data_IF_356020362804
#
_entry.id   IF_356020362804
#
_cell.length_a   1.000
_cell.length_b   1.000
_cell.length_c   1.000
_cell.angle_alpha   90.00
_cell.angle_beta   90.00
_cell.angle_gamma   90.00
#
_symmetry.space_group_name_H-M   'P 1'
#
loop_
_entity.id
_entity.type
_entity.pdbx_description
1 polymer ?
#
# COMPACT_ATOMS: atom_id res chain seq x y z
N UNK A 1 22.59 -73.08 -15.51
CA UNK A 1 21.82 -72.49 -15.56
C UNK A 1 21.27 -71.45 -14.39
N UNK A 2 22.75 -70.08 -13.78
CA UNK A 2 22.58 -69.77 -12.80
C UNK A 2 23.59 -68.71 -12.60
N UNK A 3 23.60 -67.91 -13.56
CA UNK A 3 24.56 -66.25 -13.99
C UNK A 3 24.19 -65.11 -14.20
N UNK A 4 22.76 -64.76 -14.56
CA UNK A 4 22.25 -63.96 -15.10
C UNK A 4 21.52 -62.60 -14.01
N UNK A 5 21.34 -63.43 -13.13
CA UNK A 5 20.71 -61.99 -12.26
C UNK A 5 21.49 -61.32 -10.96
N UNK A 6 22.72 -61.38 -11.15
CA UNK A 6 23.39 -60.07 -10.76
C UNK A 6 23.55 -59.13 -11.54
N UNK A 7 23.64 -59.01 -12.63
CA UNK A 7 23.81 -58.25 -14.02
C UNK A 7 22.41 -57.28 -13.84
N UNK A 8 21.24 -57.76 -13.68
CA UNK A 8 19.74 -57.22 -14.08
C UNK A 8 19.71 -56.74 -12.99
N UNK A 9 20.13 -56.93 -11.74
CA UNK A 9 19.75 -56.18 -10.65
C UNK A 9 20.90 -54.55 -10.58
N UNK A 10 21.84 -54.93 -11.15
CA UNK A 10 22.52 -53.89 -11.33
C UNK A 10 22.20 -52.79 -12.21
N UNK A 11 22.11 -53.18 -13.01
CA UNK A 11 21.28 -52.63 -14.68
C UNK A 11 19.76 -51.74 -14.14
N UNK A 12 19.49 -51.99 -13.53
CA UNK A 12 18.16 -51.37 -12.76
C UNK A 12 18.29 -50.68 -11.52
N UNK A 13 19.28 -51.15 -10.36
CA UNK A 13 20.17 -49.87 -9.54
C UNK A 13 20.43 -48.81 -10.37
N UNK A 14 21.42 -48.76 -11.46
CA UNK A 14 21.97 -47.78 -12.10
C UNK A 14 20.77 -47.06 -13.26
N UNK A 15 19.85 -47.44 -13.36
CA UNK A 15 18.41 -47.15 -14.36
C UNK A 15 17.70 -46.36 -13.11
N UNK A 16 17.92 -46.56 -11.99
CA UNK A 16 16.85 -45.80 -10.72
C UNK A 16 17.65 -44.82 -10.50
N UNK A 17 19.05 -44.52 -10.13
CA UNK A 17 19.99 -43.72 -9.82
C UNK A 17 19.93 -42.77 -10.66
N UNK A 18 20.31 -42.84 -12.17
CA UNK A 18 20.07 -42.16 -13.37
C UNK A 18 18.51 -41.51 -13.56
N UNK A 19 17.12 -41.84 -13.40
CA UNK A 19 15.89 -41.20 -13.25
C UNK A 19 15.68 -40.25 -11.40
N UNK A 20 16.56 -40.89 -10.71
CA UNK A 20 16.58 -40.07 -9.62
C UNK A 20 17.43 -38.58 -9.89
N UNK A 21 18.60 -38.44 -10.30
CA UNK A 21 19.61 -37.62 -10.97
C UNK A 21 18.50 -36.41 -11.47
N UNK A 22 17.85 -37.26 -12.77
CA UNK A 22 17.27 -36.14 -13.89
C UNK A 22 16.00 -35.70 -13.16
N UNK A 23 15.09 -36.49 -12.60
CA UNK A 23 14.39 -35.53 -11.21
C UNK A 23 14.66 -34.66 -10.33
N UNK A 24 15.98 -35.11 -9.52
CA UNK A 24 16.51 -33.87 -8.77
C UNK A 24 16.52 -33.06 -9.86
N UNK A 25 17.23 -32.91 -10.95
CA UNK A 25 17.77 -31.39 -11.71
C UNK A 25 16.06 -30.80 -12.47
N UNK A 26 15.48 -31.70 -12.89
CA UNK A 26 13.69 -30.99 -13.18
C UNK A 26 13.24 -30.38 -11.85
N UNK A 27 13.15 -30.66 -10.41
CA UNK A 27 12.58 -30.23 -9.82
C UNK A 27 13.65 -28.59 -9.03
N UNK A 28 15.07 -28.95 -9.48
CA UNK A 28 15.30 -27.31 -9.05
C UNK A 28 15.72 -26.42 -9.94
N UNK A 29 15.13 -26.79 -11.37
CA UNK A 29 14.45 -25.87 -12.58
C UNK A 29 13.79 -24.67 -12.19
N UNK A 30 12.61 -25.80 -11.31
CA UNK A 30 11.00 -25.43 -10.69
C UNK A 30 10.87 -23.88 -10.15
N UNK A 31 12.09 -23.53 -9.49
CA UNK A 31 12.10 -22.43 -8.31
C UNK A 31 12.90 -21.50 -8.45
N UNK A 32 13.10 -21.30 -9.60
CA UNK A 32 14.38 -20.12 -10.43
C UNK A 32 13.19 -18.93 -10.06
N UNK A 33 13.43 -17.56 -9.28
CA UNK A 33 12.81 -16.47 -9.14
C UNK A 33 13.38 -15.80 -10.55
N UNK A 34 12.11 -15.95 -11.77
CA UNK A 34 12.50 -14.97 -12.96
C UNK A 34 13.27 -13.51 -13.25
N UNK A 35 12.73 -12.98 -11.44
CA UNK A 35 13.06 -11.60 -11.22
C UNK A 35 14.39 -11.55 -10.80
N UNK A 36 15.26 -12.64 -9.90
CA UNK A 36 16.58 -13.13 -9.06
C UNK A 36 17.59 -12.13 -9.26
N UNK A 37 17.30 -11.60 -10.81
CA UNK A 37 18.39 -11.21 -11.45
C UNK A 37 18.49 -10.04 -11.64
N UNK A 38 17.30 -8.94 -11.56
CA UNK A 38 16.82 -7.54 -11.53
C UNK A 38 17.33 -6.69 -10.47
N UNK A 39 17.84 -5.60 -10.58
CA UNK A 39 17.97 -4.49 -10.11
C UNK A 39 17.11 -4.54 -9.11
N UNK A 40 17.01 -4.11 -7.54
CA UNK A 40 16.18 -3.97 -6.75
C UNK A 40 15.82 -2.10 -6.54
N UNK A 41 14.18 -1.94 -6.64
CA UNK A 41 13.73 -0.87 -6.15
C UNK A 41 13.35 -0.82 -4.41
N UNK A 42 14.20 -0.54 -3.48
CA UNK A 42 13.82 -0.23 -2.58
C UNK A 42 12.66 0.71 -2.22
N UNK A 43 11.54 0.18 -1.72
CA UNK A 43 10.22 1.32 -1.76
C UNK A 43 10.04 1.47 0.47
N UNK A 44 10.09 2.40 0.80
CA UNK A 44 9.47 2.63 2.25
C UNK A 44 8.20 3.05 1.97
N UNK A 45 7.73 2.40 3.23
CA UNK A 45 6.24 2.20 3.08
C UNK A 45 5.72 1.68 4.78
N UNK A 46 4.83 2.31 5.67
CA UNK A 46 4.09 1.71 6.96
C UNK A 46 3.57 0.80 6.48
N UNK A 47 3.01 -0.16 7.45
CA UNK A 47 1.83 -0.95 7.18
C UNK A 47 0.64 -0.01 7.27
N UNK A 48 -0.27 -0.23 6.31
CA UNK A 48 -1.34 0.35 6.04
C UNK A 48 -2.78 -0.28 5.36
N UNK A 49 -2.76 -1.20 5.41
CA UNK A 49 -4.17 -2.11 5.23
C UNK A 49 -5.30 -1.58 4.76
N UNK A 50 -5.81 -1.50 3.45
CA UNK A 50 -5.64 -2.91 1.98
C UNK A 50 -4.23 -2.49 1.17
N UNK A 51 -3.31 -1.11 1.76
CA UNK A 51 -2.43 -0.69 0.66
C UNK A 51 -1.12 -1.32 0.79
N UNK A 52 -0.96 -1.76 1.86
CA UNK A 52 1.15 -2.50 2.27
C UNK A 52 0.54 -2.99 3.49
N UNK A 53 0.99 -4.27 3.64
CA UNK A 53 0.49 -5.15 4.89
C UNK A 53 1.32 -6.62 4.91
N UNK A 54 1.55 -7.25 5.79
CA UNK A 54 2.32 -8.64 5.90
C UNK A 54 1.27 -9.38 5.81
N UNK A 55 0.85 -10.24 5.33
CA UNK A 55 -0.19 -11.62 4.62
C UNK A 55 0.53 -12.53 6.17
N UNK A 56 -0.85 -13.41 6.92
CA UNK A 56 -0.25 -14.64 7.17
C UNK A 56 1.03 -15.25 7.61
N UNK A 57 1.46 -15.13 6.11
CA UNK A 57 2.70 -16.05 5.97
C UNK A 57 3.45 -15.00 6.07
N UNK A 58 3.54 -13.90 6.94
CA UNK A 58 5.01 -12.70 6.41
C UNK A 58 5.09 -12.45 5.10
N UNK A 59 4.83 -12.45 4.00
CA UNK A 59 5.50 -12.15 2.93
C UNK A 59 4.19 -10.66 2.87
N UNK A 60 5.26 -9.50 2.28
CA UNK A 60 4.43 -8.14 2.03
C UNK A 60 3.40 -8.50 0.72
N UNK A 61 1.90 -7.56 0.87
CA UNK A 61 0.56 -7.93 0.08
C UNK A 61 0.18 -6.76 0.44
N UNK A 62 -0.64 -6.41 -0.62
CA UNK A 62 -1.80 -5.10 -0.38
C UNK A 62 -1.95 -4.49 -2.26
N UNK A 63 -2.43 -3.40 -1.90
CA UNK A 63 -2.77 -2.67 -3.50
C UNK A 63 -1.66 -2.07 -4.02
N UNK A 64 -0.67 -1.52 -3.16
CA UNK A 64 0.28 -0.83 -3.57
C UNK A 64 1.52 -1.96 -4.06
N UNK A 65 1.53 -3.21 -2.61
CA UNK A 65 2.54 -3.81 -3.20
C UNK A 65 2.35 -4.79 -4.42
N UNK A 66 1.03 -5.19 -4.80
CA UNK A 66 0.99 -5.90 -6.33
C UNK A 66 1.01 -5.20 -7.11
N UNK A 67 0.71 -3.55 -7.36
CA UNK A 67 0.97 -2.63 -8.02
C UNK A 67 2.20 -2.13 -8.45
N UNK A 68 3.09 -1.97 -6.97
CA UNK A 68 4.34 -1.36 -7.33
C UNK A 68 5.35 -3.05 -8.12
N UNK A 69 5.07 -3.99 -7.36
CA UNK A 69 5.34 -5.13 -8.39
C UNK A 69 5.60 -5.66 -9.64
N UNK A 70 4.17 -5.30 -10.25
CA UNK A 70 4.08 -5.36 -11.51
C UNK A 70 4.38 -4.02 -12.04
N UNK A 71 4.72 -2.93 -11.75
CA UNK A 71 4.92 -1.59 -12.59
C UNK A 71 6.62 -2.02 -12.41
N UNK A 72 7.27 -2.30 -11.46
CA UNK A 72 8.79 -2.21 -11.52
C UNK A 72 9.13 -3.11 -12.46
N UNK A 73 8.36 -4.59 -12.47
CA UNK A 73 8.80 -5.17 -13.19
C UNK A 73 8.98 -4.94 -14.58
N UNK A 74 7.76 -4.57 -15.04
CA UNK A 74 7.81 -4.03 -16.75
C UNK A 74 8.59 -3.25 -16.47
N UNK A 75 9.05 -2.29 -15.79
CA UNK A 75 10.97 -1.28 -15.54
C UNK A 75 11.87 -2.29 -15.59
N UNK A 76 12.05 -3.45 -15.70
CA UNK A 76 12.96 -4.32 -15.60
C UNK A 76 14.19 -4.09 -14.06
N UNK A 77 13.45 -4.13 -13.08
CA UNK A 77 13.34 -3.92 -11.54
C UNK A 77 12.09 -4.80 -10.94
N UNK A 78 13.00 -5.10 -9.37
CA UNK A 78 12.45 -5.97 -8.45
C UNK A 78 12.08 -5.05 -7.74
N UNK A 79 10.99 -4.94 -7.27
CA UNK A 79 9.89 -4.17 -6.13
C UNK A 79 10.69 -4.58 -4.65
N UNK A 80 11.28 -4.11 -3.59
CA UNK A 80 11.48 -4.81 -2.11
C UNK A 80 10.71 -3.63 -1.41
N UNK A 81 9.85 -4.07 -0.41
CA UNK A 81 9.10 -3.22 0.45
C UNK A 81 10.15 -3.08 1.44
N UNK A 82 10.10 -2.51 2.54
CA UNK A 82 10.61 -2.15 3.78
C UNK A 82 9.52 -1.10 4.16
N UNK A 83 9.48 -1.33 5.31
CA UNK A 83 8.99 -1.03 6.79
C UNK A 83 9.50 0.14 7.28
N UNK A 84 8.97 1.24 6.99
CA UNK A 84 9.44 2.92 7.85
C UNK A 84 8.64 3.07 8.93
N UNK A 85 9.24 4.30 9.55
CA UNK A 85 8.66 5.03 10.31
C UNK A 85 7.82 6.09 9.71
N UNK A 86 6.59 6.16 9.34
CA UNK A 86 5.87 7.59 8.41
C UNK A 86 6.56 8.81 8.30
N UNK A 87 6.82 9.05 9.91
CA UNK A 87 7.33 10.26 10.40
C UNK A 87 8.72 10.64 9.69
N UNK A 88 9.43 9.60 9.20
CA UNK A 88 10.83 9.79 9.15
C UNK A 88 10.88 9.79 7.41
N UNK A 89 9.93 9.51 6.44
CA UNK A 89 9.56 9.49 5.66
C UNK A 89 10.37 10.54 4.19
N UNK A 90 10.33 11.84 4.66
CA UNK A 90 10.88 12.92 3.69
C UNK A 90 12.73 12.25 4.21
N UNK A 91 13.03 12.46 4.96
CA UNK A 91 14.19 12.33 5.44
C UNK A 91 14.83 10.69 4.52
N UNK A 92 14.23 9.71 4.64
CA UNK A 92 14.72 8.50 4.18
C UNK A 92 14.79 8.64 2.77
N UNK A 93 13.84 9.06 2.10
CA UNK A 93 14.39 8.87 0.78
C UNK A 93 15.02 10.34 0.44
N UNK A 94 15.23 11.19 0.59
CA UNK A 94 16.07 12.30 0.30
C UNK A 94 17.39 11.81 0.41
N UNK A 95 17.86 10.91 1.35
CA UNK A 95 19.30 10.64 1.83
C UNK A 95 19.37 9.60 0.77
N UNK A 96 18.63 8.28 0.47
CA UNK A 96 18.87 7.19 -0.16
C UNK A 96 18.58 6.24 0.45
N UNK A 97 18.19 6.11 1.39
CA UNK A 97 17.80 4.95 2.63
C UNK A 97 16.68 3.99 1.81
N UNK A 98 15.68 4.72 0.94
CA UNK A 98 14.78 4.20 0.43
C UNK A 98 15.08 4.73 -1.35
N UNK A 99 14.46 4.18 -2.28
CA UNK A 99 14.13 4.69 -3.46
C UNK A 99 13.00 5.42 -3.96
N UNK A 100 11.72 5.15 -3.51
CA UNK A 100 10.68 6.06 -3.47
C UNK A 100 9.82 5.69 -2.12
N UNK A 101 8.61 6.31 -1.83
CA UNK A 101 7.67 5.92 -0.88
C UNK A 101 6.59 5.55 -1.62
N UNK A 102 5.73 4.73 -1.45
CA UNK A 102 4.86 4.29 -1.75
C UNK A 102 3.70 3.11 -0.90
N UNK A 103 2.76 3.97 -0.29
CA UNK A 103 1.80 3.59 0.83
C UNK A 103 1.04 4.19 0.91
N UNK A 104 -0.07 4.80 -0.10
CA UNK A 104 -1.21 5.01 -0.12
C UNK A 104 -0.67 7.33 0.18
N UNK A 105 -0.05 7.55 -0.76
CA UNK A 105 0.77 8.70 -0.41
C UNK A 105 -0.45 9.95 -1.24
N UNK A 106 -0.95 10.53 -0.81
CA UNK A 106 -1.48 11.85 -1.32
C UNK A 106 -0.42 12.98 -1.56
N UNK A 107 -0.67 13.23 -2.77
CA UNK A 107 0.12 14.14 -3.71
C UNK A 107 -0.47 15.53 -3.21
N UNK A 108 -1.73 15.63 -3.42
CA UNK A 108 -2.21 16.67 -2.83
C UNK A 108 -1.85 17.71 -1.93
N UNK A 109 -1.14 19.45 -2.38
CA UNK A 109 -0.54 19.76 -1.57
C UNK A 109 0.87 19.27 -1.10
N UNK A 110 1.27 18.47 -1.99
CA UNK A 110 2.56 18.08 -1.93
C UNK A 110 3.59 18.14 -3.20
N UNK A 111 3.18 18.91 -4.03
CA UNK A 111 3.39 18.90 -5.42
C UNK A 111 4.68 19.21 -5.85
N UNK A 112 5.45 19.80 -4.78
CA UNK A 112 6.15 20.32 -4.94
C UNK A 112 7.37 20.37 -3.93
N UNK A 113 7.24 19.00 -2.69
CA UNK A 113 7.97 18.59 -2.06
C UNK A 113 8.43 16.95 -2.28
N UNK A 114 8.16 16.20 -3.89
CA UNK A 114 8.29 15.56 -3.99
C UNK A 114 8.39 15.34 -5.26
N UNK A 115 9.51 14.43 -6.47
CA UNK A 115 9.04 14.43 -7.68
C UNK A 115 7.89 13.04 -7.61
N UNK A 116 7.22 13.10 -8.33
CA UNK A 116 5.77 12.19 -8.32
C UNK A 116 5.47 11.63 -9.52
N UNK A 117 5.02 10.01 -9.66
CA UNK A 117 4.26 9.53 -10.50
C UNK A 117 3.02 9.04 -9.87
N UNK A 118 2.20 9.22 -10.87
CA UNK A 118 0.82 9.01 -10.41
C UNK A 118 0.25 10.19 -11.19
N UNK A 119 -1.26 9.96 -10.28
CA UNK A 119 -1.86 9.71 -9.35
C UNK A 119 -2.26 8.10 -10.40
N UNK A 120 -1.87 6.95 -9.24
CA UNK A 120 -2.09 5.45 -9.56
C UNK A 120 -3.82 5.19 -9.34
N UNK A 121 -4.20 5.88 -8.24
CA UNK A 121 -5.85 6.06 -7.79
C UNK A 121 -6.72 6.89 -7.81
N UNK A 122 -7.46 6.63 -7.23
CA UNK A 122 -8.23 8.47 -5.95
C UNK A 122 -8.26 7.68 -4.76
N UNK A 123 -8.38 8.65 -3.79
CA UNK A 123 -8.61 8.00 -2.39
C UNK A 123 -9.99 8.73 -1.52
N UNK A 124 -10.74 8.42 -1.13
CA UNK A 124 -11.71 9.49 -0.38
C UNK A 124 -10.73 9.78 1.86
N UNK A 125 -10.30 10.59 1.96
CA UNK A 125 -10.19 10.98 2.89
C UNK A 125 -11.48 11.47 3.85
N UNK A 126 -11.50 10.85 4.63
CA UNK A 126 -13.41 10.36 5.35
C UNK A 126 -13.01 10.86 6.94
N UNK A 127 -13.64 11.04 7.85
CA UNK A 127 -14.25 11.21 9.19
C UNK A 127 -15.12 9.82 9.40
N UNK A 128 -14.58 8.78 10.54
CA UNK A 128 -15.20 8.09 10.90
C UNK A 128 -15.79 8.22 12.76
N UNK A 129 -16.81 7.85 12.78
CA UNK A 129 -17.31 7.88 14.28
C UNK A 129 -18.13 6.56 15.11
N UNK A 130 -18.22 6.48 16.20
CA UNK A 130 -18.58 5.51 17.04
C UNK A 130 -20.43 5.38 16.48
N UNK A 131 -21.25 4.02 16.10
CA UNK A 131 -22.27 4.25 15.49
C UNK A 131 -23.31 4.84 16.44
N UNK A 132 -23.17 5.15 17.66
CA UNK A 132 -23.98 5.85 18.28
C UNK A 132 -23.72 7.48 18.57
N UNK A 133 -22.94 7.97 17.91
CA UNK A 133 -22.09 9.25 18.00
C UNK A 133 -23.38 10.56 17.22
N UNK A 134 -23.15 11.46 18.17
CA UNK A 134 -23.89 12.51 17.26
C UNK A 134 -23.24 13.52 16.65
N UNK A 135 -22.36 12.91 15.95
CA UNK A 135 -21.21 13.53 14.84
C UNK A 135 -22.39 13.12 13.54
N UNK A 136 -22.78 13.92 12.72
CA UNK A 136 -23.17 13.85 11.47
C UNK A 136 -22.82 14.63 10.74
N UNK A 137 -21.92 15.43 10.45
CA UNK A 137 -20.92 16.50 9.43
C UNK A 137 -19.70 16.37 9.82
N UNK A 138 -19.13 17.19 9.19
CA UNK A 138 -17.50 17.85 9.27
C UNK A 138 -17.98 19.13 10.66
N UNK A 139 -18.93 20.05 10.15
CA UNK A 139 -19.28 21.09 11.00
C UNK A 139 -19.65 20.21 12.71
N UNK A 140 -20.20 19.42 12.80
CA UNK A 140 -20.36 18.74 14.61
C UNK A 140 -18.53 18.37 14.78
N UNK A 141 -17.61 18.37 14.38
CA UNK A 141 -16.57 18.30 15.03
C UNK A 141 -16.02 19.28 15.66
N UNK A 142 -16.98 20.81 15.85
CA UNK A 142 -16.25 21.57 16.37
C UNK A 142 -16.35 21.28 18.06
N UNK A 143 -15.53 21.62 18.86
CA UNK A 143 -15.50 20.76 20.16
C UNK A 143 -14.64 19.77 20.45
N UNK A 144 -14.90 18.66 19.53
CA UNK A 144 -14.46 17.87 19.21
C UNK A 144 -13.19 16.85 19.49
N UNK A 145 -12.83 15.88 20.02
CA UNK A 145 -11.51 15.13 19.79
C UNK A 145 -11.32 14.61 18.35
N UNK A 146 -10.40 14.69 17.50
CA UNK A 146 -10.08 13.75 16.53
C UNK A 146 -8.61 12.99 16.54
N UNK A 147 -8.71 11.87 16.17
CA UNK A 147 -7.60 11.43 16.43
C UNK A 147 -7.07 11.11 14.33
N UNK A 148 -5.76 10.99 14.25
CA UNK A 148 -4.81 11.05 13.20
C UNK A 148 -3.93 10.13 13.34
N UNK A 149 -3.42 10.15 12.00
CA UNK A 149 -1.34 9.38 11.83
C UNK A 149 -1.31 10.80 11.73
N UNK A 150 0.12 10.92 12.44
CA UNK A 150 0.96 11.93 11.94
C UNK A 150 1.16 12.34 10.86
N UNK A 151 1.63 13.60 10.28
CA UNK A 151 2.02 13.74 9.09
C UNK A 151 1.60 12.99 7.64
N UNK A 152 0.08 12.89 8.12
CA UNK A 152 -0.70 12.56 6.59
C UNK A 152 -1.20 13.46 6.20
N UNK A 153 -2.01 13.55 5.22
CA UNK A 153 -3.43 14.59 4.64
C UNK A 153 -4.71 14.93 5.65
N UNK A 154 -4.79 14.09 6.09
CA UNK A 154 -5.88 14.37 7.09
C UNK A 154 -5.30 15.54 8.34
N UNK A 155 -3.86 15.09 9.01
CA UNK A 155 -3.68 15.84 10.03
C UNK A 155 -3.66 17.34 9.49
N UNK A 156 -2.74 17.44 7.93
CA UNK A 156 -2.61 18.98 7.36
C UNK A 156 -4.09 19.48 7.55
N UNK A 157 -4.97 18.89 6.86
CA UNK A 157 -6.19 19.85 6.96
C UNK A 157 -6.57 20.37 8.12
N UNK A 158 -6.59 19.17 9.44
CA UNK A 158 -6.79 19.66 10.51
C UNK A 158 -5.87 20.87 11.33
N UNK A 159 -4.78 21.35 10.75
CA UNK A 159 -3.93 22.09 11.43
C UNK A 159 -3.68 22.91 10.09
N UNK A 160 -4.45 23.14 9.16
CA UNK A 160 -3.77 24.08 8.17
C UNK A 160 -5.60 25.06 8.32
N UNK A 161 -6.11 24.90 9.08
CA UNK A 161 -7.44 25.75 8.85
C UNK A 161 -8.04 26.57 7.45
N UNK A 162 -7.33 26.14 6.58
CA UNK A 162 -8.04 26.95 5.33
C UNK A 162 -9.44 26.14 4.80
N UNK A 163 -9.75 25.13 5.29
CA UNK A 163 -11.10 24.81 4.78
C UNK A 163 -12.25 25.33 5.54
N UNK A 164 -13.36 26.03 5.31
CA UNK A 164 -13.85 25.95 6.35
C UNK A 164 -15.12 25.41 6.36
N UNK A 165 -15.55 24.17 5.99
CA UNK A 165 -16.37 23.00 6.33
C UNK A 165 -15.45 22.26 7.04
N UNK A 166 -14.24 22.33 7.90
CA UNK A 166 -13.33 21.60 9.08
C UNK A 166 -13.32 22.80 10.16
N UNK A 167 -14.26 22.85 11.07
CA UNK A 167 -14.21 23.33 12.25
C UNK A 167 -12.82 23.51 12.87
N UNK A 168 -12.53 24.08 14.24
CA UNK A 168 -11.91 24.00 14.84
C UNK A 168 -11.81 22.73 15.81
N UNK A 169 -11.25 21.86 16.46
CA UNK A 169 -11.18 20.87 16.89
C UNK A 169 -10.76 21.10 18.58
N UNK A 170 -11.57 20.62 19.53
CA UNK A 170 -10.91 20.69 20.94
C UNK A 170 -9.06 20.32 21.00
N UNK A 171 -9.57 19.13 20.40
CA UNK A 171 -7.93 18.76 20.47
C UNK A 171 -7.83 17.71 19.12
N UNK A 172 -6.69 17.40 18.77
CA UNK A 172 -6.33 16.87 17.25
C UNK A 172 -4.86 15.48 17.82
N UNK A 173 -5.02 14.47 18.30
CA UNK A 173 -4.47 13.70 18.32
C UNK A 173 -3.82 12.83 17.28
N UNK A 174 -2.60 13.89 17.10
CA UNK A 174 -1.48 12.81 16.12
C UNK A 174 -0.74 11.69 16.60
N UNK A 175 -1.13 10.72 15.85
CA UNK A 175 -0.33 9.31 16.11
C UNK A 175 0.76 8.75 15.31
N UNK A 176 1.83 8.22 16.09
CA UNK A 176 3.23 8.43 14.88
C UNK A 176 2.27 6.41 14.44
N UNK A 177 1.80 5.89 14.89
CA UNK A 177 0.95 4.44 14.71
C UNK A 177 -0.48 4.78 14.31
N UNK A 178 -0.66 4.23 13.14
CA UNK A 178 -2.26 3.89 12.72
C UNK A 178 -3.44 3.41 13.31
N UNK A 179 -2.85 2.06 14.16
CA UNK A 179 -3.54 1.15 14.87
C UNK A 179 -3.97 2.00 16.23
N UNK A 180 -3.16 3.44 16.31
CA UNK A 180 -3.94 3.85 17.85
C UNK A 180 -4.89 4.54 17.38
N UNK A 181 -4.92 5.02 16.43
CA UNK A 181 -6.15 5.99 16.11
C UNK A 181 -7.69 5.16 16.15
N UNK A 182 -7.76 4.17 15.91
CA UNK A 182 -8.68 3.54 15.74
C UNK A 182 -8.97 2.81 17.24
N UNK A 183 -8.35 2.37 18.11
CA UNK A 183 -7.90 2.34 19.24
C UNK A 183 -8.54 3.29 20.34
N UNK A 184 -8.04 4.51 20.02
CA UNK A 184 -8.80 5.31 20.76
C UNK A 184 -9.89 5.88 20.45
N UNK A 185 -10.56 6.06 19.06
CA UNK A 185 -12.16 5.59 18.68
C UNK A 185 -12.97 4.81 19.75
N UNK A 186 -12.37 3.78 19.34
CA UNK A 186 -12.91 2.37 20.13
C UNK A 186 -12.91 2.31 21.87
N UNK A 187 -12.30 3.16 22.40
CA UNK A 187 -12.13 3.44 23.67
C UNK A 187 -12.55 4.98 24.46
N UNK A 188 -13.18 5.68 23.29
CA UNK A 188 -13.72 6.78 23.79
C UNK A 188 -12.45 7.74 24.31
N UNK A 189 -11.27 7.86 23.81
CA UNK A 189 -10.43 8.35 24.08
C UNK A 189 -10.00 9.60 22.77
N UNK A 190 -10.94 9.57 21.58
CA UNK A 190 -11.06 10.51 20.59
C UNK A 190 -12.60 10.15 19.71
N UNK A 191 -13.17 11.31 19.64
CA UNK A 191 -14.44 11.01 19.35
C UNK A 191 -15.15 10.98 18.27
N UNK A 192 -13.89 10.90 16.66
CA UNK A 192 -13.76 10.79 15.60
C UNK A 192 -12.48 10.71 15.39
N UNK A 193 -11.72 10.07 13.99
CA UNK A 193 -11.07 9.56 13.43
C UNK A 193 -11.17 10.01 12.12
N UNK A 194 -9.73 10.43 11.27
CA UNK A 194 -9.81 10.58 10.43
C UNK A 194 -8.50 9.91 9.26
N UNK A 195 -8.99 9.23 8.37
CA UNK A 195 -8.16 8.61 7.52
C UNK A 195 -8.20 7.79 5.78
N UNK A 196 -7.94 7.21 5.29
CA UNK A 196 -8.30 6.56 4.01
C UNK A 196 -9.72 5.89 4.42
N UNK A 197 -10.75 6.38 3.47
CA UNK A 197 -11.89 5.39 3.61
C UNK A 197 -11.90 3.52 3.33
N UNK A 198 -10.92 3.38 2.62
CA UNK A 198 -10.58 1.99 2.16
C UNK A 198 -9.95 1.20 3.20
N UNK A 199 -9.00 2.13 3.87
CA UNK A 199 -8.35 1.65 5.42
C UNK A 199 -9.26 1.26 6.52
N UNK A 200 -10.69 2.20 6.61
CA UNK A 200 -11.46 2.38 7.87
C UNK A 200 -12.27 1.17 7.99
N UNK A 201 -12.53 1.20 6.26
CA UNK A 201 -13.70 -0.14 6.16
C UNK A 201 -12.94 -1.25 6.48
N UNK A 202 -11.56 -1.71 5.51
CA UNK A 202 -10.48 -2.85 5.79
C UNK A 202 -10.31 -3.07 7.50
N UNK A 203 -10.22 -2.19 8.52
CA UNK A 203 -10.22 -2.64 9.82
C UNK A 203 -11.45 -2.86 9.96
N UNK A 204 -12.52 -1.95 10.17
CA UNK A 204 -13.78 -2.98 9.93
C UNK A 204 -13.87 -4.28 9.93
N UNK A 205 -13.78 -4.19 8.89
CA UNK A 205 -13.55 -6.07 8.71
C UNK A 205 -12.74 -7.46 9.44
N UNK A 206 -11.46 -6.36 9.21
CA UNK A 206 -10.37 -7.14 9.96
C UNK A 206 -10.93 -7.60 11.65
N UNK A 207 -11.57 -6.74 11.98
CA UNK A 207 -11.70 -6.53 13.50
C UNK A 207 -13.14 -7.03 14.01
N UNK A 208 -14.15 -7.22 12.71
CA UNK A 208 -15.35 -7.34 13.23
C UNK A 208 -15.77 -5.79 13.93
N UNK A 209 -15.64 -4.66 13.66
CA UNK A 209 -16.02 -3.09 14.69
C UNK A 209 -16.76 -2.78 13.83
N UNK A 210 -17.71 -1.74 14.18
CA UNK A 210 -18.49 -1.36 13.36
C UNK A 210 -18.35 0.18 13.18
N UNK A 211 -18.12 1.26 12.63
CA UNK A 211 -18.36 2.52 12.56
C UNK A 211 -18.81 3.33 11.52
N UNK A 212 -19.18 4.48 11.88
CA UNK A 212 -20.19 5.34 10.93
C UNK A 212 -19.09 5.98 10.07
N UNK A 213 -19.13 6.13 9.01
CA UNK A 213 -18.42 7.04 8.27
C UNK A 213 -19.24 8.29 7.91
N UNK A 214 -18.64 9.31 7.87
CA UNK A 214 -19.46 10.86 7.68
C UNK A 214 -19.79 10.45 5.79
N UNK A 215 -21.01 11.33 5.39
CA UNK A 215 -21.08 11.36 3.93
C UNK A 215 -20.39 12.48 3.34
N UNK A 216 -19.71 12.86 3.99
CA UNK A 216 -19.13 14.67 3.40
C UNK A 216 -17.56 14.05 3.89
N UNK A 217 -16.80 13.68 2.62
CA UNK A 217 -15.42 13.76 2.90
C UNK A 217 -14.88 14.64 3.02
N UNK A 218 -13.18 14.72 3.71
CA UNK A 218 -12.65 15.98 4.18
C UNK A 218 -11.96 16.43 2.83
N UNK A 219 -12.05 15.50 1.91
CA UNK A 219 -11.02 15.74 0.47
C UNK A 219 -10.88 14.09 -0.26
N UNK A 220 -11.24 14.65 -1.86
CA UNK A 220 -10.69 13.48 -2.42
C UNK A 220 -9.47 13.49 -2.91
N UNK A 221 -8.41 12.65 -2.83
CA UNK A 221 -6.78 12.87 -3.33
C UNK A 221 -6.01 12.01 -4.30
N UNK A 222 -5.59 11.91 -4.69
CA UNK A 222 -5.11 11.44 -5.95
C UNK A 222 -3.41 10.73 -4.76
N UNK A 223 -3.62 9.33 -5.20
CA UNK A 223 -2.48 8.59 -4.58
C UNK A 223 -1.39 8.53 -5.53
N UNK A 224 0.07 8.91 -5.13
CA UNK A 224 0.85 9.08 -6.36
C UNK A 224 2.07 8.13 -5.30
N UNK A 225 3.38 7.85 -5.87
CA UNK A 225 4.67 7.16 -5.87
C UNK A 225 5.27 8.57 -5.55
N UNK A 226 6.17 9.02 -4.50
CA UNK A 226 7.06 9.72 -4.25
C UNK A 226 8.47 9.76 -4.25
N UNK A 227 9.32 10.24 -5.25
CA UNK A 227 10.72 10.20 -5.19
C UNK A 227 10.95 11.56 -4.84
N UNK A 228 12.72 11.59 -3.97
CA UNK A 228 13.24 12.56 -3.95
C UNK A 228 13.34 13.68 -4.97
N UNK A 229 13.38 14.95 -4.21
CA UNK A 229 13.46 16.40 -5.75
C UNK A 229 14.61 15.99 -6.33
N UNK A 230 16.02 15.72 -5.58
CA UNK A 230 16.69 15.75 -6.36
C UNK A 230 17.02 14.22 -7.50
N UNK A 231 16.19 13.36 -7.52
CA UNK A 231 16.45 12.19 -8.22
C UNK A 231 16.23 12.33 -9.98
N UNK A 232 17.30 12.62 -9.78
CA UNK A 232 17.59 12.26 -11.62
C UNK A 232 17.81 11.10 -12.46
N UNK A 233 17.13 10.16 -11.75
CA UNK A 233 17.37 8.60 -12.51
C UNK A 233 16.61 8.79 -13.36
N UNK A 234 15.17 9.06 -13.15
CA UNK A 234 14.09 9.71 -14.24
C UNK A 234 13.15 8.14 -14.02
N UNK A 235 13.09 7.64 -12.93
CA UNK A 235 12.13 6.53 -12.57
C UNK A 235 10.84 6.70 -12.53
N UNK A 236 10.45 8.07 -11.73
CA UNK A 236 9.32 8.91 -11.99
C UNK A 236 8.60 8.94 -13.14
N UNK A 237 9.19 9.11 -14.12
CA UNK A 237 8.76 9.23 -15.88
C UNK A 237 8.71 7.76 -16.31
N UNK A 238 9.64 6.94 -15.98
CA UNK A 238 9.31 5.63 -16.71
C UNK A 238 7.99 5.28 -15.63
N UNK A 239 7.96 5.19 -14.27
CA UNK A 239 7.42 4.78 -13.35
C UNK A 239 5.28 5.31 -13.52
N UNK A 240 5.09 6.58 -14.44
CA UNK A 240 4.38 7.02 -14.83
C UNK A 240 4.19 6.05 -16.20
N UNK A 241 4.62 6.05 -16.87
CA UNK A 241 4.32 5.01 -18.03
C UNK A 241 4.25 3.64 -17.65
N UNK A 242 4.64 2.77 -17.04
CA UNK A 242 4.68 1.80 -16.72
C UNK A 242 2.89 1.82 -15.88
N UNK A 243 2.63 2.82 -14.88
CA UNK A 243 1.21 2.91 -14.18
C UNK A 243 0.63 3.13 -15.48
N UNK A 244 0.35 3.91 -16.55
CA UNK A 244 -0.05 4.21 -17.50
C UNK A 244 -0.45 3.46 -18.53
N UNK A 245 0.01 2.12 -18.48
CA UNK A 245 0.28 0.97 -19.60
C UNK A 245 -0.75 0.02 -18.68
N UNK A 246 -0.22 0.10 -17.47
CA UNK A 246 -1.05 -1.14 -16.69
C UNK A 246 -2.45 -0.68 -16.56
N UNK A 247 -3.00 0.55 -16.93
CA UNK A 247 -4.24 1.14 -16.56
C UNK A 247 -5.12 1.29 -18.14
N UNK A 248 -4.68 1.17 -18.73
CA UNK A 248 -4.98 0.62 -20.32
C UNK A 248 -5.20 -0.60 -20.47
N UNK A 249 -4.28 -1.57 -20.16
CA UNK A 249 -4.17 -2.62 -20.30
C UNK A 249 -5.31 -3.90 -19.65
N UNK A 250 -5.63 -2.56 -18.35
CA UNK A 250 -7.15 -3.61 -16.99
C UNK A 250 -5.79 -4.15 -15.90
N UNK A 251 -4.55 -4.26 -15.94
CA UNK A 251 -3.79 -4.98 -14.93
C UNK A 251 -4.21 -3.85 -13.69
N UNK A 252 -4.60 -2.44 -13.72
CA UNK A 252 -4.75 -1.55 -12.46
C UNK A 252 -5.98 -2.36 -12.03
N UNK A 253 -6.90 -2.21 -12.61
CA UNK A 253 -8.67 -2.50 -12.00
C UNK A 253 -8.59 -3.92 -12.07
N UNK A 254 -7.69 -4.62 -12.45
CA UNK A 254 -7.87 -6.46 -12.19
C UNK A 254 -7.46 -6.53 -10.47
N UNK A 255 -6.08 -5.21 -10.16
CA UNK A 255 -5.54 -5.65 -8.89
C UNK A 255 -6.64 -5.21 -7.98
N UNK A 256 -6.65 -3.85 -8.41
CA UNK A 256 -7.62 -2.92 -6.90
C UNK A 256 -9.12 -3.99 -7.01
N UNK A 257 -9.59 -5.00 -7.79
CA UNK A 257 -11.12 -5.89 -7.34
C UNK A 257 -10.44 -6.83 -6.74
N UNK A 258 -9.14 -7.33 -6.37
CA UNK A 258 -8.74 -8.27 -5.28
C UNK A 258 -9.09 -7.61 -3.55
N UNK A 259 -9.32 -6.42 -3.58
CA UNK A 259 -9.15 -5.32 -2.53
C UNK A 259 -10.30 -4.35 -1.99
N UNK A 260 -10.70 -4.33 -3.45
CA UNK A 260 -11.76 -3.59 -3.13
C UNK A 260 -13.32 -3.97 -4.03
N UNK A 261 -14.19 -3.77 -3.42
CA UNK A 261 -15.21 -4.33 -3.96
C UNK A 261 -16.07 -3.44 -5.62
N UNK A 262 -15.65 -2.38 -5.53
CA UNK A 262 -16.02 -1.60 -6.97
C UNK A 262 -14.83 -0.59 -7.15
N UNK A 263 -14.05 -1.59 -8.22
CA UNK A 263 -12.43 -0.64 -8.13
C UNK A 263 -12.51 0.55 -9.21
N UNK A 264 -13.50 0.35 -10.00
CA UNK A 264 -13.87 1.84 -10.82
C UNK A 264 -13.96 3.34 -10.30
N UNK A 265 -14.78 2.88 -8.77
CA UNK A 265 -15.26 4.01 -7.96
C UNK A 265 -13.34 4.48 -7.83
N UNK A 266 -12.43 3.85 -7.83
CA UNK A 266 -11.11 4.54 -7.24
C UNK A 266 -10.14 5.02 -8.69
N UNK A 267 -9.92 4.75 -9.87
CA UNK A 267 -9.88 4.94 -11.32
C UNK A 267 -10.16 6.37 -11.99
N UNK A 268 -10.97 6.84 -11.85
CA UNK A 268 -11.23 8.35 -12.13
C UNK A 268 -10.19 9.04 -11.61
N UNK A 269 -8.96 9.12 -12.23
CA UNK A 269 -7.95 10.03 -12.05
C UNK A 269 -8.12 11.48 -11.95
N UNK A 270 -8.67 12.16 -12.66
CA UNK A 270 -8.92 13.55 -13.06
C UNK A 270 -9.72 14.16 -12.35
N UNK A 271 -10.10 13.25 -10.98
CA UNK A 271 -10.77 14.59 -9.94
C UNK A 271 -10.47 15.24 -9.79
N UNK A 272 -11.17 17.23 -9.70
CA UNK A 272 -11.31 18.25 -9.21
C UNK A 272 -10.26 19.00 -10.24
N UNK A 273 -9.30 18.39 -11.99
CA UNK A 273 -8.22 19.24 -12.17
C UNK A 273 -9.39 19.79 -13.12
#
# INVERSE_FOLDING_TARGET
MKHHRPRLLFLLAVLCLAVCLLAGCAARAATADPDADLPTIVIGSDSYPPFNYLSADGHPTGIDVELATEAFRRMGYKAQFVTIDWVDKKELVENGTVDCLWGSFSIDGREDEYRWAGPYMISRQVVAVMPGSDIETLADLAGKTVAVQATTKPEALFLDGGDPRIPEVRALLSMQKRELIYAYLSKGYADAVAAHETSILQFMSDFGIEYRILDEPLQVVGLGVAFALNDDRGLDTALNAALADMRADGTTRAILAKYLPDPDKYLEVDYGR
#
